data_IF_170330889914
#
_entry.id   IF_170330889914
#
_cell.length_a   1.000
_cell.length_b   1.000
_cell.length_c   1.000
_cell.angle_alpha   90.00
_cell.angle_beta   90.00
_cell.angle_gamma   90.00
#
_symmetry.space_group_name_H-M   'P 1'
#
loop_
_entity.id
_entity.type
_entity.pdbx_description
1 polymer ?
#
# COMPACT_ATOMS: atom_id res chain seq x y z
N UNK A 1 3.85 -2.55 -9.64
CA UNK A 1 2.69 -2.66 -8.88
C UNK A 1 2.74 -1.99 -7.59
N UNK A 2 3.63 -2.36 -6.60
CA UNK A 2 3.93 -1.16 -5.59
C UNK A 2 3.74 -0.35 -5.75
N UNK A 3 4.74 0.66 -6.43
CA UNK A 3 4.79 1.88 -6.73
C UNK A 3 3.78 2.11 -7.44
N UNK A 4 2.80 1.50 -8.29
CA UNK A 4 1.37 2.47 -8.42
C UNK A 4 0.33 2.57 -7.45
N UNK A 5 0.37 1.55 -6.55
CA UNK A 5 0.03 1.36 -5.71
C UNK A 5 0.43 2.40 -3.84
N UNK A 6 1.38 2.61 -4.29
CA UNK A 6 1.77 3.97 -3.33
C UNK A 6 1.36 5.49 -4.31
N UNK A 7 1.40 5.60 -5.46
CA UNK A 7 1.58 6.97 -6.19
C UNK A 7 -0.23 7.03 -5.98
N UNK A 8 -0.91 5.89 -5.34
CA UNK A 8 -2.48 6.58 -5.79
C UNK A 8 -2.70 6.76 -3.91
N UNK A 9 -1.96 6.27 -2.98
CA UNK A 9 -2.03 7.58 -2.03
C UNK A 9 -1.72 9.05 -2.10
N UNK A 10 -0.85 9.24 -2.96
CA UNK A 10 -0.61 10.61 -3.13
C UNK A 10 -1.52 10.99 -3.80
N UNK A 11 -2.55 10.31 -4.77
CA UNK A 11 -3.20 11.07 -5.62
C UNK A 11 -4.41 10.43 -5.17
N UNK A 12 -4.98 10.65 -4.33
CA UNK A 12 -6.31 10.62 -3.48
C UNK A 12 -6.98 11.67 -3.84
N UNK A 13 -8.09 11.54 -3.42
CA UNK A 13 -9.07 12.80 -2.80
C UNK A 13 -9.01 13.42 -2.17
N UNK A 14 -8.06 13.05 -1.03
CA UNK A 14 -7.77 13.57 0.25
C UNK A 14 -6.87 15.32 -0.05
N UNK A 15 -6.45 15.21 -1.75
CA UNK A 15 -6.13 16.15 -1.86
C UNK A 15 -6.60 17.12 -3.15
N UNK A 16 -6.73 18.30 -3.37
CA UNK A 16 -7.50 19.02 -4.50
C UNK A 16 -6.67 19.23 -5.72
N UNK A 17 -6.78 17.98 -6.67
CA UNK A 17 -6.09 18.11 -7.45
C UNK A 17 -7.10 18.68 -8.34
N UNK A 18 -6.77 19.78 -9.51
CA UNK A 18 -7.44 20.76 -10.19
C UNK A 18 -7.36 19.82 -12.01
N UNK A 19 -6.73 18.86 -12.72
CA UNK A 19 -6.65 19.04 -13.52
C UNK A 19 -7.15 18.04 -14.63
N UNK A 20 -7.92 18.06 -15.96
CA UNK A 20 -8.31 17.20 -16.45
C UNK A 20 -7.35 16.21 -16.86
N UNK A 21 -6.46 16.21 -17.46
CA UNK A 21 -5.49 15.07 -17.59
C UNK A 21 -5.10 14.12 -16.55
N UNK A 22 -5.19 14.40 -15.43
CA UNK A 22 -5.05 13.87 -14.00
C UNK A 22 -6.47 12.86 -13.62
N UNK A 23 -7.54 13.12 -14.12
CA UNK A 23 -8.73 13.18 -13.77
C UNK A 23 -9.13 11.45 -14.52
N UNK A 24 -8.85 11.61 -15.74
CA UNK A 24 -8.87 10.68 -16.33
C UNK A 24 -7.78 9.34 -15.94
N UNK A 25 -6.57 9.62 -15.89
CA UNK A 25 -5.75 9.30 -15.53
C UNK A 25 -6.08 8.44 -14.11
N UNK A 26 -6.31 9.24 -13.10
CA UNK A 26 -7.03 9.02 -11.27
C UNK A 26 -7.88 8.16 -11.30
N UNK A 27 -8.95 8.62 -12.24
CA UNK A 27 -10.42 7.18 -12.15
C UNK A 27 -9.50 5.54 -12.39
N UNK A 28 -8.73 5.33 -13.06
CA UNK A 28 -8.09 3.72 -13.48
C UNK A 28 -6.83 3.89 -12.49
N UNK A 29 -6.34 4.77 -11.79
CA UNK A 29 -4.78 4.61 -11.38
C UNK A 29 -5.54 4.29 -9.57
N UNK A 30 -6.25 5.16 -9.29
CA UNK A 30 -7.33 5.57 -7.74
C UNK A 30 -7.95 4.30 -7.34
N UNK A 31 -8.81 3.40 -8.62
CA UNK A 31 -9.24 2.18 -8.37
C UNK A 31 -8.23 1.17 -8.31
N UNK A 32 -7.20 0.93 -8.24
CA UNK A 32 -6.02 -0.06 -8.28
C UNK A 32 -5.81 -0.13 -6.42
N UNK A 33 -6.42 0.64 -5.84
CA UNK A 33 -6.84 0.68 -4.29
C UNK A 33 -8.02 0.52 -4.28
N UNK A 34 -7.73 -1.01 -3.60
CA UNK A 34 -9.16 -1.95 -3.24
C UNK A 34 -10.04 -1.03 -2.30
N UNK A 35 -9.48 -0.18 -1.53
CA UNK A 35 -10.13 0.60 -0.27
C UNK A 35 -11.77 1.75 -1.18
N UNK A 36 -10.72 2.19 -2.77
CA UNK A 36 -11.85 3.21 -3.24
C UNK A 36 -12.73 2.75 -4.08
N UNK A 37 -12.89 1.79 -4.56
CA UNK A 37 -13.80 1.71 -5.42
C UNK A 37 -15.06 0.68 -4.47
N UNK A 38 -14.48 -0.17 -3.17
CA UNK A 38 -15.25 -0.62 -2.32
C UNK A 38 -15.94 0.52 -1.28
N UNK A 39 -15.37 1.70 -1.71
CA UNK A 39 -15.87 2.98 -0.59
C UNK A 39 -17.08 2.94 -1.52
N UNK A 40 -17.08 3.33 -3.08
CA UNK A 40 -18.26 4.07 -3.89
C UNK A 40 -19.10 2.63 -4.10
N UNK A 41 -19.03 1.17 -3.52
CA UNK A 41 -20.08 0.26 -3.49
C UNK A 41 -20.32 0.17 -2.54
N UNK A 42 -20.25 0.96 -0.93
CA UNK A 42 -20.96 1.00 -0.20
C UNK A 42 -20.43 0.27 1.26
N UNK A 43 -20.93 0.19 2.51
CA UNK A 43 -20.38 -0.22 3.27
C UNK A 43 -20.37 -1.81 3.37
N UNK A 44 -21.08 -2.22 3.37
CA UNK A 44 -22.07 -3.96 3.24
C UNK A 44 -20.83 -4.72 1.96
N UNK A 45 -20.37 -4.13 0.82
CA UNK A 45 -19.62 -4.67 -0.02
C UNK A 45 -17.73 -4.34 0.31
N UNK A 46 -17.54 -3.21 1.42
CA UNK A 46 -16.42 -3.36 2.16
C UNK A 46 -16.41 -4.78 3.32
N UNK A 47 -17.54 -4.64 4.08
CA UNK A 47 -17.54 -5.74 4.96
C UNK A 47 -17.61 -7.01 4.39
N UNK A 48 -17.90 -7.40 3.11
CA UNK A 48 -18.03 -8.59 2.45
C UNK A 48 -16.38 -9.04 2.35
N UNK A 49 -15.50 -7.89 1.53
CA UNK A 49 -14.06 -7.92 1.18
C UNK A 49 -13.01 -8.22 2.20
N UNK A 50 -13.64 -7.59 3.70
CA UNK A 50 -12.81 -7.44 4.34
C UNK A 50 -12.97 -9.31 5.24
N UNK A 51 -14.22 -9.89 5.46
CA UNK A 51 -13.76 -11.37 5.63
C UNK A 51 -12.97 -12.00 4.13
N UNK A 52 -13.67 -12.06 3.52
CA UNK A 52 -12.89 -12.63 2.04
C UNK A 52 -11.19 -12.69 2.59
N UNK A 53 -10.85 -11.17 2.66
CA UNK A 53 -9.13 -11.38 2.65
C UNK A 53 -9.14 -11.58 4.17
N UNK A 54 -10.05 -11.96 4.93
CA UNK A 54 -9.40 -12.42 6.83
C UNK A 54 -9.48 -14.10 6.45
N UNK A 55 -10.55 -14.59 5.87
CA UNK A 55 -9.98 -15.44 5.45
C UNK A 55 -9.27 -16.99 4.46
N UNK A 56 -8.59 -15.61 3.58
CA UNK A 56 -7.71 -16.19 2.72
C UNK A 56 -6.47 -15.61 3.68
N UNK A 57 -6.18 -14.90 4.74
CA UNK A 57 -5.04 -14.64 5.19
C UNK A 57 -5.17 -15.78 6.18
N UNK A 58 -5.71 -16.23 7.14
CA UNK A 58 -5.89 -17.34 8.09
C UNK A 58 -5.95 -19.03 7.01
N UNK A 59 -5.97 -18.63 5.87
CA UNK A 59 -6.18 -19.70 4.80
C UNK A 59 -4.70 -19.72 4.89
N UNK A 60 -3.66 -19.47 4.10
CA UNK A 60 -2.52 -19.00 4.00
C UNK A 60 -1.32 -18.83 5.47
N UNK A 61 -1.76 -18.46 6.44
CA UNK A 61 -1.25 -18.88 7.52
C UNK A 61 -1.61 -20.41 8.28
N UNK A 62 -2.53 -20.86 7.30
CA UNK A 62 -2.72 -22.53 7.68
C UNK A 62 -2.17 -23.30 6.96
N UNK A 63 -1.49 -22.73 5.76
CA UNK A 63 -0.69 -23.31 4.93
C UNK A 63 0.68 -23.42 5.19
N UNK A 64 1.49 -22.20 5.41
CA UNK A 64 2.52 -22.34 6.06
C UNK A 64 3.03 -23.09 7.20
N UNK A 65 2.00 -23.11 8.12
CA UNK A 65 1.96 -24.53 9.67
C UNK A 65 1.93 -25.57 8.78
N UNK A 66 1.14 -25.65 8.08
CA UNK A 66 1.03 -27.18 7.44
C UNK A 66 2.11 -27.43 6.61
N UNK A 67 2.96 -27.05 6.13
CA UNK A 67 3.95 -26.95 5.77
C UNK A 67 5.18 -27.00 6.40
N UNK A 68 4.95 -26.23 7.36
CA UNK A 68 6.50 -26.59 8.53
C UNK A 68 5.85 -27.84 9.51
N UNK A 69 4.54 -27.97 9.52
CA UNK A 69 4.49 -29.52 10.15
C UNK A 69 4.74 -31.00 9.24
N UNK A 70 4.90 -30.41 8.13
CA UNK A 70 5.46 -31.29 6.94
C UNK A 70 6.68 -31.83 7.19
N UNK A 71 7.55 -30.65 7.40
CA UNK A 71 8.84 -30.43 7.29
C UNK A 71 9.60 -31.12 8.70
N UNK A 72 8.73 -30.77 9.80
CA UNK A 72 9.08 -31.58 11.21
C UNK A 72 9.03 -32.87 11.24
N UNK A 73 8.08 -33.51 9.94
CA UNK A 73 8.12 -35.36 10.13
C UNK A 73 8.71 -35.69 9.11
N UNK A 74 9.28 -35.01 8.20
CA UNK A 74 10.22 -35.84 7.18
C UNK A 74 8.72 -36.56 6.12
N UNK A 75 8.03 -36.62 6.03
CA UNK A 75 7.00 -37.15 4.73
C UNK A 75 6.64 -36.62 3.98
N UNK A 76 7.62 -35.98 3.37
CA UNK A 76 7.22 -35.54 2.16
C UNK A 76 6.26 -36.02 0.85
N UNK A 77 5.01 -36.54 1.24
CA UNK A 77 3.98 -36.75 0.19
C UNK A 77 3.31 -36.39 -1.31
N UNK A 78 3.52 -34.71 -0.80
CA UNK A 78 2.98 -33.53 -1.85
C UNK A 78 3.95 -32.48 -1.87
N UNK A 79 4.60 -32.01 -3.34
CA UNK A 79 5.51 -31.00 -3.37
C UNK A 79 4.42 -29.68 -3.72
N UNK A 80 2.90 -30.03 -4.10
CA UNK A 80 2.16 -29.25 -4.43
C UNK A 80 1.94 -27.96 -3.13
N UNK A 81 1.81 -28.36 -2.05
CA UNK A 81 1.87 -26.95 -1.21
C UNK A 81 2.67 -26.07 -0.95
N UNK A 82 4.06 -26.42 -1.34
CA UNK A 82 5.09 -25.78 -1.63
C UNK A 82 5.18 -24.63 -2.56
N UNK A 83 4.48 -25.42 -3.69
CA UNK A 83 4.43 -24.41 -4.73
C UNK A 83 3.24 -23.40 -4.95
N UNK A 84 2.52 -24.02 -4.24
CA UNK A 84 0.76 -23.19 -3.92
C UNK A 84 1.06 -22.15 -3.20
N UNK A 85 2.40 -22.14 -1.89
CA UNK A 85 1.98 -21.28 -1.06
C UNK A 85 3.12 -20.28 -1.94
N UNK A 86 4.63 -21.02 -2.12
CA UNK A 86 4.86 -19.80 -3.42
C UNK A 86 4.22 -18.71 -3.86
N UNK A 87 3.55 -19.57 -4.95
CA UNK A 87 2.94 -18.35 -5.89
C UNK A 87 1.83 -17.42 -5.17
N UNK A 88 0.99 -18.00 -4.23
CA UNK A 88 0.26 -17.67 -3.73
C UNK A 88 0.16 -16.80 -2.70
N UNK A 89 1.43 -16.99 -1.61
CA UNK A 89 1.91 -15.76 -0.97
C UNK A 89 2.63 -14.66 -1.32
N UNK A 90 3.48 -15.14 -2.77
CA UNK A 90 4.33 -13.79 -3.59
C UNK A 90 3.28 -12.94 -3.99
N UNK A 91 1.93 -13.56 -5.00
CA UNK A 91 0.82 -12.72 -5.10
C UNK A 91 0.29 -12.05 -4.17
N UNK A 92 -0.47 -12.57 -2.91
CA UNK A 92 -1.27 -12.11 -2.14
C UNK A 92 -0.31 -11.04 -1.22
N UNK A 93 1.17 -11.21 -0.71
CA UNK A 93 1.37 -10.39 0.35
C UNK A 93 2.59 -9.69 -0.14
N UNK A 94 2.66 -9.79 -1.64
CA UNK A 94 3.56 -8.38 -2.46
C UNK A 94 2.96 -7.99 -3.36
N UNK A 95 1.92 -8.38 -4.13
CA UNK A 95 1.48 -7.64 -5.37
C UNK A 95 0.37 -6.69 -4.36
N UNK A 96 -0.38 -7.73 -3.60
CA UNK A 96 -1.14 -6.61 -2.50
C UNK A 96 -1.11 -6.38 -1.32
N UNK A 97 0.06 -6.23 -1.15
CA UNK A 97 0.83 -5.69 0.48
C UNK A 97 -0.53 -4.46 1.13
N UNK A 98 0.18 -3.00 0.21
CA UNK A 98 -0.43 -2.33 0.54
C UNK A 98 -1.61 -2.36 0.57
N UNK A 99 -2.65 -2.77 -0.11
CA UNK A 99 -4.36 -2.31 -0.59
C UNK A 99 -4.79 -3.42 0.41
N UNK A 100 -4.19 -5.07 0.79
CA UNK A 100 -5.33 -5.41 1.79
C UNK A 100 -5.16 -5.20 3.40
N UNK A 101 -3.46 -4.46 3.64
CA UNK A 101 -3.52 -3.34 4.75
C UNK A 101 -4.26 -2.22 5.23
N UNK A 102 -4.55 -1.95 3.59
CA UNK A 102 -5.44 -0.67 3.84
C UNK A 102 -6.87 -0.88 3.93
N UNK A 103 -7.45 -2.03 3.28
CA UNK A 103 -8.69 -2.79 3.98
C UNK A 103 -8.69 -2.99 5.48
N UNK A 104 -7.77 -3.66 6.14
CA UNK A 104 -7.74 -4.19 7.06
C UNK A 104 -7.52 -2.52 8.01
N UNK A 105 -6.86 -1.80 7.88
CA UNK A 105 -6.77 -0.37 8.53
C UNK A 105 -7.68 0.76 8.65
N UNK A 106 -8.45 0.45 7.46
CA UNK A 106 -9.76 1.08 6.87
C UNK A 106 -10.69 1.05 8.12
N UNK A 107 -11.02 -0.08 8.55
CA UNK A 107 -11.59 -0.64 10.01
C UNK A 107 -11.07 0.56 11.03
N UNK A 108 -10.46 1.08 11.27
CA UNK A 108 -9.90 1.98 12.65
C UNK A 108 -9.68 3.51 11.75
N UNK A 109 -10.19 3.94 10.41
CA UNK A 109 -9.99 5.00 10.04
C UNK A 109 -10.90 5.99 10.64
N UNK A 110 -11.36 6.48 11.73
CA UNK A 110 -12.35 7.35 12.31
C UNK A 110 -11.40 8.65 12.57
N UNK A 111 -12.60 10.23 12.45
CA UNK A 111 -12.79 10.86 12.12
C UNK A 111 -13.14 11.71 13.30
N UNK A 112 -11.70 11.63 14.17
CA UNK A 112 -11.77 11.57 15.41
C UNK A 112 -11.34 13.33 16.37
N UNK A 113 -12.09 14.29 15.13
CA UNK A 113 -12.05 15.73 15.64
C UNK A 113 -13.86 15.83 15.97
N UNK A 114 -14.98 15.32 15.28
CA UNK A 114 -15.75 15.24 15.44
C UNK A 114 -16.57 14.60 16.96
N UNK A 115 -17.35 15.30 17.37
CA UNK A 115 -17.77 14.92 19.02
C UNK A 115 -18.02 13.38 19.29
N UNK A 116 -18.75 13.03 18.09
CA UNK A 116 -18.85 11.35 17.80
C UNK A 116 -17.55 10.51 17.23
N UNK A 117 -16.67 9.67 16.90
CA UNK A 117 -15.87 9.57 16.14
C UNK A 117 -16.51 8.77 14.69
N UNK A 118 -16.63 8.99 14.13
CA UNK A 118 -17.48 8.41 12.79
C UNK A 118 -16.63 7.74 12.10
N UNK A 119 -16.83 6.67 10.98
CA UNK A 119 -16.16 6.39 10.18
C UNK A 119 -15.59 6.75 8.78
N UNK A 120 -14.41 7.57 8.36
CA UNK A 120 -14.33 7.88 7.01
C UNK A 120 -14.36 7.69 6.00
N UNK A 121 -15.45 8.16 5.36
CA UNK A 121 -15.63 7.52 4.02
C UNK A 121 -16.61 6.96 3.55
N UNK A 122 -17.11 6.10 4.87
CA UNK A 122 -18.15 5.08 4.53
C UNK A 122 -19.57 5.67 4.76
N UNK A 123 -20.69 5.68 4.41
CA UNK A 123 -22.06 6.20 4.93
C UNK A 123 -22.58 4.81 4.79
N UNK A 124 -23.78 4.71 5.71
CA UNK A 124 -24.97 3.66 5.54
C UNK A 124 -25.69 4.16 4.34
N UNK A 125 -26.36 2.60 4.03
CA UNK A 125 -27.21 3.00 3.00
C UNK A 125 -28.19 4.28 2.49
N UNK A 126 -28.64 4.15 3.92
CA UNK A 126 -29.40 5.44 4.39
C UNK A 126 -28.87 6.85 4.66
N UNK A 127 -27.66 7.13 4.29
CA UNK A 127 -26.63 8.27 4.54
C UNK A 127 -26.53 8.42 6.19
N UNK A 128 -26.39 7.81 6.59
CA UNK A 128 -26.02 8.17 8.65
C UNK A 128 -24.97 7.64 8.21
N UNK A 129 -23.92 8.07 9.39
CA UNK A 129 -22.79 8.09 9.58
C UNK A 129 -22.83 7.20 11.02
N UNK A 130 -21.70 5.92 10.68
CA UNK A 130 -21.57 4.59 11.21
C UNK A 130 -20.79 5.32 12.53
N UNK A 131 -20.48 4.94 13.46
CA UNK A 131 -20.16 4.83 15.20
C UNK A 131 -18.91 4.13 15.20
N UNK A 132 -17.81 4.71 14.59
CA UNK A 132 -16.31 3.94 14.96
C UNK A 132 -16.00 2.82 16.49
N UNK A 133 -16.43 3.19 17.66
CA UNK A 133 -16.74 2.00 18.54
C UNK A 133 -17.76 1.59 19.11
N UNK A 134 -19.02 1.69 18.09
CA UNK A 134 -20.47 1.35 18.75
C UNK A 134 -20.76 0.62 17.87
N UNK A 135 -21.73 -0.20 18.03
CA UNK A 135 -22.93 -1.67 17.29
C UNK A 135 -21.32 -2.58 16.93
N UNK A 136 -22.12 -3.24 15.77
CA UNK A 136 -21.46 -4.12 14.99
C UNK A 136 -19.86 -4.34 14.69
N UNK A 137 -19.54 -2.10 13.99
CA UNK A 137 -18.44 -2.37 13.43
C UNK A 137 -17.31 -2.24 14.56
N UNK A 138 -17.42 -1.99 15.48
CA UNK A 138 -16.41 -2.28 16.63
C UNK A 138 -15.81 -3.78 16.45
N UNK A 139 -16.56 -5.04 16.30
CA UNK A 139 -15.79 -6.10 15.86
C UNK A 139 -14.96 -5.99 14.78
N UNK A 140 -14.87 -5.17 13.72
CA UNK A 140 -14.95 -5.16 12.66
C UNK A 140 -13.23 -4.53 12.73
N UNK A 141 -13.38 -3.16 13.58
CA UNK A 141 -11.94 -2.86 14.47
C UNK A 141 -10.75 -3.82 14.74
N UNK A 142 -11.79 -4.49 15.80
CA UNK A 142 -11.10 -5.01 17.08
C UNK A 142 -10.24 -6.35 15.71
N UNK A 143 -10.96 -7.25 15.23
CA UNK A 143 -10.50 -7.85 14.54
C UNK A 143 -9.63 -7.59 13.49
N UNK A 144 -9.95 -6.45 12.67
CA UNK A 144 -9.00 -5.58 11.53
C UNK A 144 -7.71 -5.43 12.28
N UNK A 145 -7.66 -4.64 13.19
CA UNK A 145 -6.04 -4.52 14.04
C UNK A 145 -5.48 -5.79 14.66
N UNK A 146 -6.17 -6.96 14.71
CA UNK A 146 -5.52 -8.16 15.32
C UNK A 146 -4.88 -8.94 13.51
N UNK A 147 -5.74 -8.56 12.48
CA UNK A 147 -5.57 -9.07 11.01
C UNK A 147 -4.31 -8.40 10.11
N UNK A 148 -4.45 -6.88 10.92
CA UNK A 148 -3.76 -6.09 10.01
C UNK A 148 -2.02 -6.78 10.99
N UNK A 149 -1.84 -7.06 12.49
CA UNK A 149 -0.95 -7.47 13.04
C UNK A 149 -0.26 -8.59 12.02
N UNK A 150 -1.04 -9.70 12.36
CA UNK A 150 -0.78 -11.09 12.00
C UNK A 150 -0.34 -10.43 10.01
N UNK A 151 -1.03 -9.74 9.05
CA UNK A 151 -0.62 -9.24 7.70
C UNK A 151 1.10 -8.99 7.89
N UNK A 152 1.25 -8.05 8.94
CA UNK A 152 2.34 -6.69 8.81
C UNK A 152 3.37 -8.20 9.52
N UNK A 153 3.45 -8.90 10.41
CA UNK A 153 4.81 -10.05 10.81
C UNK A 153 4.55 -10.95 10.15
N UNK A 154 3.88 -11.71 9.14
CA UNK A 154 4.06 -12.56 7.94
C UNK A 154 4.48 -11.78 6.77
N UNK A 155 3.98 -10.69 6.26
CA UNK A 155 4.83 -10.01 5.11
C UNK A 155 6.30 -9.60 5.63
N UNK A 156 6.61 -9.06 6.46
CA UNK A 156 8.10 -8.82 7.46
C UNK A 156 8.80 -10.34 7.31
N UNK A 157 8.25 -10.99 7.18
CA UNK A 157 9.42 -12.41 7.45
C UNK A 157 9.53 -12.96 5.88
N UNK A 158 8.00 -13.22 5.01
CA UNK A 158 8.41 -13.48 4.04
C UNK A 158 9.10 -12.59 2.70
N UNK A 159 9.33 -10.86 3.13
CA UNK A 159 10.40 -10.40 2.64
C UNK A 159 11.46 -10.45 3.09
N UNK A 160 12.16 -10.92 4.32
CA UNK A 160 13.18 -11.11 4.60
C UNK A 160 13.74 -12.83 3.50
N UNK A 161 12.77 -14.03 3.57
CA UNK A 161 13.10 -14.96 2.76
C UNK A 161 13.39 -14.77 1.21
N UNK A 162 12.29 -14.05 0.35
CA UNK A 162 12.10 -14.07 -0.85
C UNK A 162 13.54 -13.60 -1.21
N UNK A 163 14.86 -13.66 -0.79
CA UNK A 163 15.79 -13.14 -1.34
C UNK A 163 17.06 -14.25 -2.09
N UNK A 164 17.68 -14.18 -3.28
CA UNK A 164 18.47 -15.00 -3.52
C UNK A 164 19.85 -14.43 -2.95
N UNK A 165 20.55 -15.12 -2.18
CA UNK A 165 21.59 -15.21 -0.93
C UNK A 165 23.03 -15.10 -2.23
N UNK A 166 22.57 -16.02 -3.47
CA UNK A 166 23.76 -15.78 -4.55
C UNK A 166 23.75 -14.65 -5.04
N UNK A 167 24.89 -13.87 -5.14
CA UNK A 167 25.04 -12.59 -5.62
C UNK A 167 24.90 -12.76 -7.35
N UNK A 168 25.73 -13.94 -7.79
CA UNK A 168 26.15 -14.43 -8.97
C UNK A 168 25.25 -14.81 -9.88
N UNK A 169 23.68 -14.96 -8.91
CA UNK A 169 22.44 -15.67 -9.71
C UNK A 169 21.86 -14.48 -10.75
N UNK A 170 21.33 -15.52 -11.84
CA UNK A 170 20.34 -14.43 -13.04
C UNK A 170 19.37 -13.78 -12.71
N UNK A 171 18.59 -14.25 -11.44
CA UNK A 171 17.70 -13.94 -10.69
C UNK A 171 17.42 -12.03 -10.34
N UNK A 172 16.97 -11.09 -10.75
CA UNK A 172 16.23 -10.17 -10.69
C UNK A 172 16.54 -9.54 -9.13
N UNK A 173 16.25 -10.61 -8.44
CA UNK A 173 16.20 -10.89 -6.48
C UNK A 173 17.63 -10.67 -5.93
N UNK A 174 18.23 -10.97 -6.39
CA UNK A 174 20.05 -11.60 -5.85
C UNK A 174 20.13 -10.31 -5.71
N UNK A 175 20.62 -10.42 -3.91
CA UNK A 175 20.83 -9.10 -3.45
C UNK A 175 21.94 -9.84 -2.16
N UNK A 176 22.84 -8.84 -1.65
CA UNK A 176 23.88 -9.77 -0.42
C UNK A 176 23.32 -9.34 0.73
N UNK A 177 22.42 -8.79 1.18
CA UNK A 177 21.59 -8.17 1.99
C UNK A 177 20.65 -7.97 1.81
N UNK A 178 19.13 -8.54 2.75
CA UNK A 178 17.81 -8.61 2.51
C UNK A 178 17.54 -7.38 3.42
N UNK A 179 18.91 -6.75 4.33
CA UNK A 179 18.38 -5.49 4.89
C UNK A 179 17.82 -3.99 4.06
N UNK A 180 17.88 -3.61 3.03
CA UNK A 180 17.55 -2.74 2.12
C UNK A 180 16.08 -2.95 1.88
N UNK A 181 15.66 -3.73 1.27
CA UNK A 181 14.75 -4.14 1.00
C UNK A 181 14.02 -4.19 2.47
N UNK A 182 13.84 -5.07 3.52
CA UNK A 182 13.46 -4.43 4.80
C UNK A 182 12.87 -2.94 5.24
N UNK A 183 13.86 -2.35 5.32
CA UNK A 183 13.82 -0.83 5.47
C UNK A 183 12.59 -0.19 4.09
N UNK A 184 13.01 -0.52 2.88
CA UNK A 184 11.82 -0.41 1.71
C UNK A 184 10.35 -0.74 2.33
N UNK A 185 10.40 -1.94 2.68
CA UNK A 185 8.98 -2.26 3.49
C UNK A 185 8.50 -1.40 4.86
N UNK A 186 9.40 -1.43 5.89
CA UNK A 186 8.89 -0.45 6.72
C UNK A 186 8.48 1.01 6.13
N UNK A 187 9.15 1.72 5.10
CA UNK A 187 8.78 2.67 4.48
C UNK A 187 7.13 2.67 3.95
N UNK A 188 7.02 1.52 3.16
CA UNK A 188 5.62 1.46 2.69
C UNK A 188 4.46 1.28 3.70
N UNK A 189 4.59 0.13 4.80
CA UNK A 189 4.19 0.19 6.08
C UNK A 189 3.75 1.42 6.56
N UNK A 190 5.08 2.24 6.68
CA UNK A 190 4.82 3.71 7.85
C UNK A 190 3.91 4.39 6.29
N UNK A 191 3.94 4.23 4.96
CA UNK A 191 2.87 4.94 4.17
C UNK A 191 1.80 4.85 4.82
N UNK A 192 1.10 3.74 4.53
CA UNK A 192 -0.27 3.13 4.34
C UNK A 192 -0.71 3.43 6.03
N UNK A 193 -0.04 3.05 7.26
CA UNK A 193 -0.40 3.95 8.47
C UNK A 193 -0.35 5.52 8.76
N UNK A 194 0.35 6.12 7.89
CA UNK A 194 -0.24 7.50 7.66
C UNK A 194 -0.93 7.88 7.25
N UNK A 195 -1.45 7.15 5.98
CA UNK A 195 -2.45 7.19 5.37
C UNK A 195 -3.74 7.48 5.88
N UNK A 196 -3.64 6.56 6.85
CA UNK A 196 -5.03 5.93 8.36
C UNK A 196 -4.90 6.84 9.14
N UNK A 197 -4.27 7.12 9.77
CA UNK A 197 -3.64 7.84 11.29
C UNK A 197 -4.05 9.62 10.99
N UNK A 198 -3.37 10.55 9.91
CA UNK A 198 -2.85 11.45 9.40
C UNK A 198 -4.22 11.94 8.47
N UNK A 199 -4.95 11.15 7.98
CA UNK A 199 -6.13 11.02 6.84
C UNK A 199 -6.82 12.53 7.15
N UNK A 200 -7.31 13.30 8.35
CA UNK A 200 -7.83 14.01 8.95
C UNK A 200 -6.77 15.70 8.51
N UNK A 201 -5.49 15.63 8.65
CA UNK A 201 -4.18 15.94 8.54
C UNK A 201 -3.48 16.22 7.29
N UNK A 202 -4.19 16.68 6.01
CA UNK A 202 -3.62 17.27 4.64
C UNK A 202 -2.04 17.09 4.36
N UNK A 203 -1.68 18.40 5.13
CA UNK A 203 -0.03 19.01 5.17
C UNK A 203 0.89 18.17 6.10
N UNK A 204 0.35 17.35 7.11
CA UNK A 204 0.97 16.56 7.85
C UNK A 204 1.20 15.40 7.17
N UNK A 205 0.09 14.62 6.56
CA UNK A 205 -0.16 13.76 5.42
C UNK A 205 1.47 13.70 4.24
N UNK A 206 0.89 15.06 3.69
CA UNK A 206 1.73 15.09 2.31
C UNK A 206 3.49 15.09 3.06
N UNK A 207 3.35 15.79 4.31
CA UNK A 207 4.49 15.90 4.55
C UNK A 207 5.55 14.43 4.98
N UNK A 208 4.97 13.83 5.59
CA UNK A 208 4.87 12.34 5.75
C UNK A 208 5.24 11.47 4.58
N UNK A 209 4.34 11.75 3.19
CA UNK A 209 4.28 10.83 2.49
C UNK A 209 5.95 10.83 1.53
N UNK A 210 6.34 12.72 1.60
CA UNK A 210 7.48 13.17 0.75
C UNK A 210 8.76 12.66 1.80
N UNK A 211 8.68 12.75 3.39
CA UNK A 211 10.03 12.57 4.19
C UNK A 211 10.20 10.95 3.51
N UNK A 212 9.07 10.25 3.44
CA UNK A 212 9.22 8.36 3.67
C UNK A 212 9.35 7.84 1.82
N UNK A 213 8.87 8.78 0.99
CA UNK A 213 9.57 8.49 -0.26
C UNK A 213 11.09 8.90 -0.72
N UNK A 214 11.52 10.28 -0.13
CA UNK A 214 12.86 10.67 -0.18
C UNK A 214 13.65 9.25 0.36
N UNK A 215 13.27 8.79 1.80
CA UNK A 215 13.93 7.95 2.61
C UNK A 215 14.43 6.47 1.85
N UNK A 216 12.89 6.05 0.94
CA UNK A 216 13.15 5.02 -0.17
C UNK A 216 14.06 5.38 -1.02
N UNK A 217 13.89 6.38 -1.59
CA UNK A 217 14.83 6.99 -2.95
C UNK A 217 16.52 6.78 -2.17
N UNK A 218 16.78 7.29 -0.62
CA UNK A 218 17.75 7.30 -0.64
C UNK A 218 18.83 6.09 -0.50
N UNK A 219 17.56 5.21 -0.07
CA UNK A 219 17.79 3.58 0.44
C UNK A 219 18.12 3.06 -1.06
N UNK A 220 17.35 3.20 -1.75
CA UNK A 220 17.87 2.74 -2.98
C UNK A 220 19.43 2.95 -3.63
N UNK A 221 19.42 4.45 -4.03
CA UNK A 221 20.25 5.03 -4.13
C UNK A 221 22.03 4.59 -3.52
N UNK A 222 21.82 4.36 -2.04
CA UNK A 222 22.72 3.61 -1.07
C UNK A 222 23.32 2.36 -1.86
N UNK A 223 22.03 1.15 -2.21
CA UNK A 223 22.49 0.26 -2.55
C UNK A 223 22.42 -0.41 -4.05
N UNK A 224 22.97 0.79 -4.92
CA UNK A 224 23.45 1.22 -6.21
C UNK A 224 23.71 -0.02 -6.26
N UNK A 225 25.28 0.08 -6.52
CA UNK A 225 26.39 -1.00 -6.44
C UNK A 225 26.17 -2.37 -6.93
N UNK A 226 24.95 -2.79 -5.91
CA UNK A 226 24.65 -4.49 -5.57
C UNK A 226 23.38 -5.03 -6.42
N UNK A 227 22.95 -4.08 -6.87
CA UNK A 227 21.71 -4.28 -7.91
C UNK A 227 22.02 -4.15 -9.15
N UNK A 228 21.25 -5.29 -10.12
CA UNK A 228 21.75 -5.38 -11.54
C UNK A 228 21.30 -3.68 -12.22
N UNK A 229 22.09 -3.38 -13.12
CA UNK A 229 21.62 -1.84 -13.70
C UNK A 229 20.34 -1.45 -14.15
N UNK A 230 19.59 -2.20 -14.44
CA UNK A 230 18.58 -2.33 -14.81
C UNK A 230 17.52 -1.93 -14.07
N UNK A 231 17.15 -3.06 -13.10
CA UNK A 231 16.70 -2.73 -12.02
C UNK A 231 16.87 -1.94 -10.97
N UNK A 232 17.74 -1.28 -10.90
CA UNK A 232 18.41 -0.28 -9.94
C UNK A 232 17.88 1.24 -10.86
N UNK A 233 18.22 1.48 -11.67
CA UNK A 233 17.67 2.46 -12.59
C UNK A 233 16.04 2.50 -12.53
N UNK A 234 15.27 1.28 -13.12
CA UNK A 234 14.14 1.35 -12.87
C UNK A 234 13.41 1.64 -11.89
N UNK A 235 13.79 0.95 -10.37
CA UNK A 235 13.64 0.98 -8.97
C UNK A 235 13.69 2.49 -8.37
N UNK A 236 14.91 2.89 -8.67
CA UNK A 236 15.69 4.53 -8.37
C UNK A 236 14.44 5.16 -8.73
N UNK A 237 14.34 4.93 -10.54
CA UNK A 237 13.36 6.18 -11.09
C UNK A 237 12.07 6.00 -10.37
N UNK A 238 11.69 4.96 -10.31
CA UNK A 238 10.41 5.19 -9.55
C UNK A 238 9.80 5.78 -8.69
N UNK A 239 10.75 5.41 -7.49
CA UNK A 239 10.98 6.17 -6.15
C UNK A 239 11.26 7.32 -6.04
N UNK A 240 12.21 8.10 -7.01
CA UNK A 240 12.11 9.48 -7.02
C UNK A 240 11.09 10.26 -7.54
N UNK A 241 10.45 9.59 -8.51
CA UNK A 241 9.20 10.21 -9.52
C UNK A 241 8.01 10.24 -7.91
N UNK A 242 7.72 9.10 -7.52
CA UNK A 242 7.12 8.86 -6.11
C UNK A 242 7.15 10.05 -5.02
N UNK A 243 8.77 10.68 -4.89
CA UNK A 243 9.15 11.61 -3.87
C UNK A 243 8.45 12.80 -4.65
N UNK A 244 8.82 13.07 -5.85
CA UNK A 244 9.00 14.14 -6.64
C UNK A 244 7.07 14.51 -6.82
N UNK A 245 6.40 13.58 -6.72
CA UNK A 245 4.45 13.55 -6.59
C UNK A 245 4.02 13.76 -5.09
N UNK A 246 4.96 12.73 -4.10
CA UNK A 246 4.92 13.59 -2.66
C UNK A 246 4.82 15.42 -2.51
N UNK A 247 6.05 15.69 -2.99
CA UNK A 247 6.58 17.11 -3.28
C UNK A 247 5.58 17.89 -3.64
N UNK A 248 4.71 17.79 -4.63
CA UNK A 248 3.75 18.50 -5.55
C UNK A 248 2.40 18.48 -4.39
N UNK A 249 1.95 17.10 -4.09
CA UNK A 249 1.08 17.11 -2.95
C UNK A 249 1.10 18.50 -1.78
N UNK A 250 2.62 18.33 -1.44
CA UNK A 250 2.50 19.45 -0.47
C UNK A 250 2.25 20.85 -1.06
N UNK A 251 2.72 21.09 -2.12
CA UNK A 251 2.38 22.13 -2.46
C UNK A 251 1.00 22.69 -3.12
N UNK A 252 0.03 21.36 -3.44
CA UNK A 252 -1.07 21.59 -3.33
C UNK A 252 -1.63 21.65 -2.34
N UNK A 253 -1.10 20.68 -0.96
CA UNK A 253 -2.15 21.05 0.30
C UNK A 253 -1.43 22.38 0.91
N UNK A 254 -0.73 23.30 0.72
CA UNK A 254 -0.36 24.69 0.85
C UNK A 254 -1.14 25.64 0.58
N UNK A 255 -1.30 25.23 -1.05
CA UNK A 255 -1.94 26.79 -1.99
C UNK A 255 -3.31 26.34 -2.08
N UNK A 256 -3.94 25.14 -2.43
CA UNK A 256 -5.23 25.13 -2.92
C UNK A 256 -6.15 25.02 -1.49
N UNK A 257 -6.59 26.49 -0.90
CA UNK A 257 -7.33 26.84 0.03
C UNK A 257 -9.02 27.13 -1.03
N UNK A 258 -9.16 25.89 -1.55
CA UNK A 258 -10.42 25.31 -2.37
C UNK A 258 -10.90 26.56 -3.45
N UNK A 259 -9.88 27.51 -3.76
CA UNK A 259 -10.49 28.54 -3.92
C UNK A 259 -9.85 29.28 -5.64
N UNK A 260 -8.90 28.46 -5.95
CA UNK A 260 -7.84 28.77 -7.08
C UNK A 260 -7.37 27.39 -7.33
N UNK A 261 -8.15 27.17 -8.69
CA UNK A 261 -7.86 26.61 -9.41
C UNK A 261 -6.22 26.97 -10.05
N UNK A 262 -5.38 26.01 -9.70
CA UNK A 262 -4.32 26.46 -10.27
C UNK A 262 -3.51 24.86 -11.39
N UNK A 263 -3.66 25.85 -12.80
CA UNK A 263 -3.82 24.89 -13.72
C UNK A 263 -2.51 24.75 -13.87
N UNK A 264 -1.06 25.38 -12.97
CA UNK A 264 0.34 25.10 -13.06
C UNK A 264 1.00 23.92 -12.24
N UNK A 265 0.24 23.59 -11.18
CA UNK A 265 0.44 22.70 -9.99
C UNK A 265 0.14 21.71 -10.94
N UNK A 266 -1.18 21.15 -11.34
CA UNK A 266 -1.36 19.98 -12.35
C UNK A 266 -0.30 19.45 -13.47
N UNK A 267 0.17 20.47 -14.08
CA UNK A 267 1.23 19.79 -15.49
C UNK A 267 2.65 19.59 -15.22
N UNK A 268 2.99 20.06 -13.55
CA UNK A 268 3.91 19.58 -12.82
C UNK A 268 3.80 17.87 -12.52
N UNK A 269 2.69 17.55 -12.37
CA UNK A 269 2.04 16.17 -11.25
C UNK A 269 1.74 14.97 -12.33
N UNK A 270 1.14 15.88 -13.86
CA UNK A 270 1.12 14.43 -14.55
C UNK A 270 2.26 14.17 -15.50
N UNK A 271 3.58 14.91 -15.53
CA UNK A 271 4.47 14.86 -16.14
C UNK A 271 5.54 13.03 -15.19
N UNK A 272 5.68 13.14 -13.78
CA UNK A 272 6.04 12.14 -13.28
C UNK A 272 5.49 10.72 -13.49
N UNK A 273 3.83 10.69 -13.37
CA UNK A 273 2.99 9.71 -13.38
C UNK A 273 3.31 8.98 -15.13
N UNK A 274 3.30 9.93 -15.92
CA UNK A 274 3.46 9.50 -17.24
C UNK A 274 4.63 9.34 -17.39
N UNK A 275 5.51 9.35 -16.86
CA UNK A 275 7.34 8.99 -17.33
C UNK A 275 7.26 8.17 -16.70
N UNK A 276 6.72 7.53 -14.88
CA UNK A 276 6.65 6.06 -14.74
C UNK A 276 5.87 5.39 -15.24
N UNK A 277 4.92 5.35 -15.94
CA UNK A 277 4.56 4.64 -16.80
C UNK A 277 4.97 4.49 -18.34
N UNK A 278 5.77 5.07 -18.76
CA UNK A 278 6.69 5.42 -20.03
C UNK A 278 7.86 4.08 -19.90
N UNK A 279 8.08 4.62 -18.32
CA UNK A 279 9.03 3.85 -17.64
C UNK A 279 8.97 1.82 -17.27
N UNK A 280 8.16 2.04 -16.98
CA UNK A 280 7.37 0.53 -16.83
C UNK A 280 6.93 -0.51 -18.16
N UNK A 281 6.34 0.61 -18.97
CA UNK A 281 6.25 -0.03 -20.20
C UNK A 281 7.73 -0.41 -21.21
N UNK A 282 8.49 0.06 -20.97
CA UNK A 282 10.15 -0.04 -21.28
C UNK A 282 10.70 -1.34 -21.23
#
# INVERSE_FOLDING_TARGET
VDWLQLVTFVLNDKFAWASWALTVLREYVVQLQLANPLRDFGYDAWAAMFWILSVLLLGCVGLCVYVAADFQRDTFSAVWPVKVVRSVLSLFFSLFFTSSLNVFLSAISCDYTAATPTLQGFKTADGLDIPCWGGGHAVYAVVGILMAILFIAISAVLTMVDFDRDFRSRNPLAMPSSRPEFWIFVCKLMFTVCSVLLGQFHVALSISYFVLSALMTYQTARFLPFLRGWVNVLKGTLYALLCFEAASAIAVSVINDGSIEAPSIAAFTAFPVVVGLAVLLL
#
